data_IF_039888358086
#
_entry.id   IF_039888358086
#
_cell.length_a   1.000
_cell.length_b   1.000
_cell.length_c   1.000
_cell.angle_alpha   90.00
_cell.angle_beta   90.00
_cell.angle_gamma   90.00
#
_symmetry.space_group_name_H-M   'P 1'
#
loop_
_entity.id
_entity.type
_entity.pdbx_description
1 polymer ?
#
# COMPACT_ATOMS: atom_id res chain seq x y z
N UNK A 1 -15.64 -7.50 -92.46
CA UNK A 1 -16.31 -8.28 -91.88
C UNK A 1 -15.39 -9.17 -91.33
N UNK A 2 -14.42 -9.37 -90.39
CA UNK A 2 -14.90 -8.53 -88.90
C UNK A 2 -13.19 -9.07 -88.05
N UNK A 3 -12.73 -8.05 -87.54
CA UNK A 3 -11.60 -8.10 -87.00
C UNK A 3 -11.73 -8.62 -85.55
N UNK A 4 -10.76 -9.28 -85.32
CA UNK A 4 -10.16 -10.43 -84.05
C UNK A 4 -9.13 -9.44 -83.00
N UNK A 5 -9.66 -8.36 -83.02
CA UNK A 5 -8.98 -7.65 -81.96
C UNK A 5 -8.98 -8.16 -80.03
N UNK A 6 -9.62 -9.29 -79.69
CA UNK A 6 -9.99 -9.37 -78.25
C UNK A 6 -9.25 -10.45 -77.80
N UNK A 7 -7.85 -10.80 -78.08
CA UNK A 7 -6.76 -11.93 -77.45
C UNK A 7 -5.68 -11.42 -77.31
N UNK A 8 -5.39 -10.09 -77.92
CA UNK A 8 -4.17 -9.01 -77.12
C UNK A 8 -4.80 -8.52 -76.33
N UNK A 9 -5.96 -8.56 -75.95
CA UNK A 9 -6.70 -7.40 -74.10
C UNK A 9 -6.73 -8.48 -73.40
N UNK A 10 -6.99 -9.91 -73.49
CA UNK A 10 -6.58 -10.91 -72.03
C UNK A 10 -5.40 -11.14 -72.07
N UNK A 11 -4.57 -11.61 -72.80
CA UNK A 11 -3.16 -11.12 -72.79
C UNK A 11 -2.71 -10.21 -71.59
N UNK A 12 -3.37 -8.63 -72.10
CA UNK A 12 -2.81 -7.57 -71.24
C UNK A 12 -3.40 -7.75 -69.95
N UNK A 13 -4.24 -8.52 -69.74
CA UNK A 13 -4.98 -8.64 -68.03
C UNK A 13 -4.62 -9.72 -67.46
N UNK A 14 -4.63 -10.29 -68.24
CA UNK A 14 -3.43 -11.29 -67.50
C UNK A 14 -2.01 -11.09 -66.88
N UNK A 15 -1.14 -10.40 -67.80
CA UNK A 15 -0.10 -9.95 -67.08
C UNK A 15 -0.19 -8.58 -66.20
N UNK A 16 -1.62 -7.88 -66.19
CA UNK A 16 -1.78 -6.53 -65.18
C UNK A 16 -2.37 -7.40 -63.69
N UNK A 17 -2.45 -8.24 -63.95
CA UNK A 17 -2.90 -8.71 -62.71
C UNK A 17 -1.94 -9.85 -61.58
N UNK A 18 -0.89 -10.28 -62.33
CA UNK A 18 0.66 -10.57 -61.96
C UNK A 18 0.93 -9.81 -61.65
N UNK A 19 0.34 -8.89 -60.68
CA UNK A 19 1.15 -7.55 -59.77
C UNK A 19 1.24 -8.57 -58.73
N UNK A 20 2.29 -9.10 -58.70
CA UNK A 20 2.96 -9.86 -57.45
C UNK A 20 2.85 -9.13 -56.10
N UNK A 21 2.19 -9.60 -55.00
CA UNK A 21 2.23 -8.96 -53.84
C UNK A 21 3.20 -8.17 -53.31
N UNK A 22 3.07 -7.18 -53.43
CA UNK A 22 4.03 -6.09 -53.43
C UNK A 22 5.02 -6.59 -51.94
N UNK A 23 6.32 -7.27 -52.14
CA UNK A 23 7.46 -7.74 -50.98
C UNK A 23 7.40 -7.03 -50.01
N UNK A 24 6.19 -8.24 -48.74
CA UNK A 24 5.67 -6.88 -47.70
C UNK A 24 6.73 -5.96 -47.41
N UNK A 25 6.45 -5.25 -47.39
CA UNK A 25 7.55 -3.94 -46.75
C UNK A 25 7.86 -4.53 -45.65
N UNK A 26 8.78 -4.66 -45.34
CA UNK A 26 9.76 -5.66 -44.39
C UNK A 26 10.82 -4.41 -43.19
N UNK A 27 10.53 -3.49 -43.95
CA UNK A 27 11.04 -2.16 -43.52
C UNK A 27 10.15 -1.80 -42.62
N UNK A 28 8.96 -1.51 -43.02
CA UNK A 28 7.50 -1.28 -42.11
C UNK A 28 7.83 -2.12 -40.88
N UNK A 29 7.64 -3.49 -41.82
CA UNK A 29 7.36 -4.86 -40.55
C UNK A 29 8.63 -4.72 -39.21
N UNK A 30 9.91 -4.91 -39.97
CA UNK A 30 10.64 -4.41 -39.01
C UNK A 30 10.50 -3.17 -37.98
N UNK A 31 10.29 -2.15 -38.46
CA UNK A 31 10.43 -0.74 -37.96
C UNK A 31 8.82 -0.87 -37.27
N UNK A 32 7.72 -1.37 -36.85
CA UNK A 32 6.92 -1.53 -36.38
C UNK A 32 6.82 -2.87 -34.78
N UNK A 33 8.00 -3.96 -35.14
CA UNK A 33 8.75 -4.87 -34.27
C UNK A 33 9.74 -4.05 -33.90
N UNK A 34 10.49 -3.54 -34.06
CA UNK A 34 11.74 -2.05 -32.88
C UNK A 34 11.03 -1.48 -32.15
N UNK A 35 9.45 -0.23 -32.94
CA UNK A 35 8.59 0.59 -32.05
C UNK A 35 7.57 -0.35 -30.80
N UNK A 36 7.51 -1.74 -30.92
CA UNK A 36 6.92 -2.29 -30.01
C UNK A 36 7.86 -2.41 -29.31
N UNK A 37 8.82 -3.12 -29.60
CA UNK A 37 9.94 -3.63 -28.56
C UNK A 37 10.49 -2.43 -27.21
N UNK A 38 10.77 -1.59 -27.91
CA UNK A 38 11.22 0.16 -27.26
C UNK A 38 9.86 0.14 -26.59
N UNK A 39 8.71 0.51 -26.95
CA UNK A 39 7.49 0.68 -26.27
C UNK A 39 7.40 -0.13 -25.03
N UNK A 40 7.47 -1.56 -25.32
CA UNK A 40 7.63 -2.68 -24.08
C UNK A 40 8.74 -2.92 -23.34
N UNK A 41 9.56 -1.86 -24.00
CA UNK A 41 10.98 -1.67 -22.75
C UNK A 41 10.78 -0.58 -21.88
N UNK A 42 10.18 0.24 -22.57
CA UNK A 42 9.55 1.97 -21.42
C UNK A 42 8.97 0.98 -20.72
N UNK A 43 7.94 0.43 -20.87
CA UNK A 43 6.44 0.55 -20.22
C UNK A 43 7.30 -0.19 -18.80
N UNK A 44 8.33 -1.59 -19.16
CA UNK A 44 8.77 -2.23 -18.48
C UNK A 44 9.58 -1.19 -17.45
N UNK A 45 10.01 -0.29 -17.70
CA UNK A 45 11.42 0.74 -17.05
C UNK A 45 10.56 1.63 -16.66
N UNK A 46 9.39 2.20 -16.92
CA UNK A 46 8.47 2.87 -16.07
C UNK A 46 7.66 2.21 -14.93
N UNK A 47 7.60 0.93 -15.01
CA UNK A 47 6.91 0.09 -13.98
C UNK A 47 8.35 -0.10 -12.75
N UNK A 48 9.53 -0.45 -13.46
CA UNK A 48 10.63 -0.63 -12.53
C UNK A 48 10.85 0.72 -11.53
N UNK A 49 10.58 2.15 -12.29
CA UNK A 49 11.00 3.44 -11.86
C UNK A 49 9.72 3.53 -10.74
N UNK A 50 8.28 3.58 -11.34
CA UNK A 50 7.42 3.55 -9.90
C UNK A 50 7.56 2.07 -8.98
N UNK A 51 8.80 1.01 -8.70
CA UNK A 51 8.59 0.29 -8.04
C UNK A 51 9.92 0.76 -6.96
N UNK A 52 11.03 1.50 -7.62
CA UNK A 52 12.18 1.98 -6.73
C UNK A 52 11.53 3.41 -6.27
N UNK A 53 10.64 3.79 -6.82
CA UNK A 53 9.89 5.04 -5.93
C UNK A 53 9.09 4.18 -4.70
N UNK A 54 8.14 3.48 -5.09
CA UNK A 54 7.57 2.74 -3.73
C UNK A 54 8.52 2.59 -2.68
N UNK A 55 10.02 2.18 -2.99
CA UNK A 55 11.17 1.21 -2.09
C UNK A 55 11.37 2.44 -1.28
N UNK A 56 11.65 3.60 -2.31
CA UNK A 56 12.13 4.91 -1.39
C UNK A 56 11.48 5.70 -0.35
N UNK A 57 9.76 5.10 -0.78
CA UNK A 57 8.73 5.68 0.50
C UNK A 57 8.81 4.52 1.41
N UNK A 58 9.21 3.85 2.02
CA UNK A 58 9.41 2.45 2.61
C UNK A 58 11.03 2.75 3.90
N UNK A 59 11.95 2.96 3.32
CA UNK A 59 13.39 3.42 3.64
C UNK A 59 13.82 4.26 4.83
N UNK A 60 13.01 5.15 4.82
CA UNK A 60 13.73 6.45 6.12
C UNK A 60 12.63 6.37 6.91
N UNK A 61 11.96 5.37 7.58
CA UNK A 61 11.31 5.60 8.76
C UNK A 61 12.55 5.82 10.20
N UNK A 62 12.29 7.02 10.57
CA UNK A 62 12.98 7.51 11.77
C UNK A 62 13.05 6.01 12.85
N UNK A 63 14.11 5.90 13.73
CA UNK A 63 13.77 5.05 14.77
C UNK A 63 12.75 4.91 15.84
N UNK A 64 11.89 4.01 15.80
CA UNK A 64 11.01 4.14 17.04
C UNK A 64 11.23 4.70 18.33
N UNK A 65 9.55 5.68 18.68
CA UNK A 65 10.05 6.13 19.77
C UNK A 65 10.21 4.77 21.25
N UNK A 66 11.16 4.98 21.90
CA UNK A 66 11.10 4.37 23.38
C UNK A 66 9.92 4.28 24.39
N UNK A 67 9.69 3.75 24.87
CA UNK A 67 8.67 3.77 26.00
C UNK A 67 9.40 4.59 27.19
N UNK A 68 9.13 5.84 28.09
CA UNK A 68 9.50 6.48 28.49
C UNK A 68 9.96 5.27 30.46
N UNK A 69 10.62 6.17 30.81
CA UNK A 69 10.84 4.94 32.20
C UNK A 69 9.45 5.15 32.81
N UNK A 70 8.72 6.55 33.01
CA UNK A 70 7.71 6.25 33.82
C UNK A 70 6.93 6.91 32.64
N UNK A 71 5.70 5.75 32.30
CA UNK A 71 4.93 5.92 31.20
C UNK A 71 3.90 6.35 31.98
N UNK A 72 3.76 5.79 33.32
CA UNK A 72 1.94 6.15 34.45
C UNK A 72 1.36 4.94 34.25
N UNK A 73 0.44 5.05 35.39
CA UNK A 73 -0.73 4.09 35.41
C UNK A 73 -1.12 3.40 34.33
N UNK A 74 -1.40 1.88 34.11
CA UNK A 74 -1.88 1.40 32.96
C UNK A 74 -3.44 1.71 33.14
N UNK A 75 -4.37 2.94 32.01
CA UNK A 75 -5.28 2.93 31.60
C UNK A 75 -6.57 1.74 31.15
N UNK A 76 -5.96 0.99 30.09
CA UNK A 76 -6.41 -0.18 29.70
C UNK A 76 -5.35 -0.79 29.72
N UNK A 77 -5.32 -2.69 29.05
CA UNK A 77 -4.43 -3.11 28.76
C UNK A 77 -5.24 -4.75 28.08
N UNK A 78 -4.95 -5.02 26.77
CA UNK A 78 -5.88 -5.74 26.19
C UNK A 78 -4.06 -7.10 25.66
N UNK A 79 -4.87 -8.44 25.10
CA UNK A 79 -4.13 -9.49 24.67
C UNK A 79 -4.77 -9.56 23.41
N UNK A 80 -3.95 -10.10 22.58
CA UNK A 80 -4.88 -10.70 21.02
C UNK A 80 -3.64 -10.25 20.35
N UNK A 81 -3.57 -10.23 18.89
CA UNK A 81 -2.52 -10.13 17.60
C UNK A 81 -2.41 -8.83 17.29
N UNK A 82 -1.94 -8.82 16.74
CA UNK A 82 -1.15 -7.59 15.57
C UNK A 82 -0.82 -8.31 14.31
N UNK A 83 -1.73 -7.08 13.42
CA UNK A 83 -1.67 -7.62 11.56
C UNK A 83 -0.93 -7.13 11.57
N UNK A 84 -0.07 -5.86 11.49
CA UNK A 84 0.87 -5.47 10.94
C UNK A 84 0.63 -3.86 10.74
N UNK A 85 1.44 -3.07 10.25
CA UNK A 85 1.36 -1.47 9.78
C UNK A 85 1.18 -1.17 8.39
N UNK A 86 0.24 -0.38 8.12
CA UNK A 86 0.78 0.08 6.73
C UNK A 86 0.63 1.50 6.38
N UNK A 87 0.62 2.16 5.45
CA UNK A 87 0.95 3.50 5.18
C UNK A 87 -0.91 3.61 5.57
N UNK A 88 -0.95 4.95 5.71
CA UNK A 88 -2.84 5.07 6.70
C UNK A 88 -3.33 5.52 4.82
N UNK A 89 -4.33 4.98 5.09
CA UNK A 89 -5.62 4.91 4.28
C UNK A 89 -4.51 4.24 2.64
N UNK A 90 -3.67 3.43 2.86
CA UNK A 90 -3.15 2.58 1.70
C UNK A 90 -3.26 0.74 2.25
N UNK A 91 -4.11 0.05 2.71
CA UNK A 91 -4.53 -0.56 3.41
C UNK A 91 -3.54 -2.25 2.83
N UNK A 92 -2.56 -2.25 1.49
CA UNK A 92 -2.25 -3.00 0.81
C UNK A 92 -0.45 -2.65 1.31
N UNK A 93 -0.34 -1.74 1.37
CA UNK A 93 1.32 -0.83 1.49
C UNK A 93 1.67 -1.24 3.27
N UNK A 94 2.00 -2.77 3.09
CA UNK A 94 2.93 -2.97 4.06
C UNK A 94 3.91 -2.33 4.73
N UNK A 95 4.15 -2.13 5.92
CA UNK A 95 5.22 -0.94 6.33
C UNK A 95 6.61 -2.01 6.33
N UNK A 96 7.41 -2.70 5.72
CA UNK A 96 8.45 -3.73 6.51
C UNK A 96 9.61 -2.94 7.44
N UNK A 97 9.82 -1.85 7.29
CA UNK A 97 10.69 -1.14 8.60
C UNK A 97 10.43 -1.58 10.02
N UNK A 98 11.58 -1.64 11.00
CA UNK A 98 11.43 -1.66 11.88
C UNK A 98 10.33 -2.66 12.56
N UNK A 99 10.52 -4.07 11.70
CA UNK A 99 9.11 -5.13 12.28
C UNK A 99 7.71 -4.79 12.35
N UNK A 100 7.38 -3.71 11.71
CA UNK A 100 6.15 -3.13 11.67
C UNK A 100 5.04 -4.26 10.48
N UNK A 101 5.86 -4.72 9.98
CA UNK A 101 4.98 -5.39 9.26
C UNK A 101 4.64 -6.91 9.34
N UNK A 102 5.27 -7.32 10.50
CA UNK A 102 5.51 -8.95 10.89
C UNK A 102 4.15 -9.00 12.08
N UNK A 103 3.44 -9.80 11.60
CA UNK A 103 2.61 -10.47 12.08
C UNK A 103 2.62 -11.45 13.61
N UNK A 104 2.02 -10.94 14.66
CA UNK A 104 2.33 -11.58 15.76
C UNK A 104 1.04 -11.36 17.06
N UNK A 105 1.39 -12.43 18.06
CA UNK A 105 0.83 -12.06 19.32
C UNK A 105 1.00 -10.89 19.87
N UNK A 106 0.15 -10.11 20.60
CA UNK A 106 0.26 -8.62 20.78
C UNK A 106 -0.34 -8.96 22.36
N UNK A 107 0.29 -7.72 23.46
CA UNK A 107 -0.02 -7.28 25.20
C UNK A 107 -0.16 -5.49 24.79
N UNK A 108 -0.95 -5.25 24.56
CA UNK A 108 -1.53 -3.83 24.43
C UNK A 108 -1.46 -3.16 25.83
N UNK A 109 -0.96 -1.97 26.43
CA UNK A 109 -0.83 -1.15 27.49
C UNK A 109 -1.17 0.47 26.70
N UNK A 110 -2.28 0.62 27.32
CA UNK A 110 -2.37 2.67 27.16
C UNK A 110 -2.37 3.08 28.98
N UNK A 111 -1.30 3.79 28.71
CA UNK A 111 -0.93 4.73 29.41
C UNK A 111 -1.04 6.50 29.45
N UNK A 112 -0.93 6.98 30.19
CA UNK A 112 -0.63 9.17 29.73
C UNK A 112 0.06 8.86 28.87
N UNK A 113 1.20 8.33 29.03
CA UNK A 113 2.42 8.93 27.46
C UNK A 113 2.03 8.25 26.40
N UNK A 114 1.20 7.21 26.09
CA UNK A 114 0.96 6.42 25.17
C UNK A 114 0.35 4.76 24.90
N UNK A 115 0.82 4.55 23.87
CA UNK A 115 0.53 2.79 24.25
C UNK A 115 2.06 2.49 24.11
N UNK A 116 1.95 1.51 24.86
CA UNK A 116 2.77 0.24 25.07
C UNK A 116 2.64 -0.81 23.73
N UNK A 117 3.61 -1.46 23.01
CA UNK A 117 2.96 -2.60 21.96
C UNK A 117 3.92 -3.84 22.10
N UNK A 118 3.74 -4.41 23.19
CA UNK A 118 4.74 -5.76 23.66
C UNK A 118 4.63 -6.60 22.74
N UNK A 119 5.31 -7.46 22.04
CA UNK A 119 5.14 -8.25 20.38
C UNK A 119 5.69 -9.21 20.98
N UNK A 120 5.55 -10.77 21.96
CA UNK A 120 6.02 -11.82 22.25
C UNK A 120 6.84 -12.51 20.65
N UNK A 121 8.47 -12.61 20.44
CA UNK A 121 8.65 -13.26 19.25
C UNK A 121 8.88 -11.98 18.01
N UNK A 122 8.73 -10.96 18.48
CA UNK A 122 8.34 -9.78 17.55
C UNK A 122 9.54 -8.68 18.09
N UNK A 123 9.51 -7.27 17.56
CA UNK A 123 10.69 -6.02 18.04
C UNK A 123 8.80 -5.41 18.84
N UNK A 124 9.57 -4.87 20.27
CA UNK A 124 8.36 -4.38 20.74
C UNK A 124 8.49 -2.84 19.97
N UNK A 125 7.34 -1.52 20.38
CA UNK A 125 7.32 -0.43 19.61
C UNK A 125 6.17 -0.06 20.37
N UNK A 126 6.89 2.00 21.43
CA UNK A 126 6.27 2.87 21.54
C UNK A 126 5.10 3.49 20.86
N UNK A 127 3.79 3.88 20.65
CA UNK A 127 3.42 5.23 20.31
C UNK A 127 2.74 6.00 21.19
N UNK A 128 3.44 7.13 21.36
CA UNK A 128 3.41 8.53 22.19
C UNK A 128 2.31 9.44 21.92
N UNK A 129 1.34 9.32 22.54
CA UNK A 129 -0.17 9.80 22.42
C UNK A 129 -0.32 10.80 21.82
N UNK A 130 0.83 12.10 22.27
CA UNK A 130 0.85 12.93 20.78
C UNK A 130 1.12 13.03 19.57
N UNK A 131 1.21 11.37 19.28
CA UNK A 131 1.26 11.18 17.61
C UNK A 131 -0.02 10.58 17.19
N UNK A 132 -0.50 10.27 18.27
CA UNK A 132 -1.92 9.45 17.23
C UNK A 132 -2.65 10.62 16.85
N UNK A 133 -3.46 10.16 15.91
CA UNK A 133 -4.38 11.00 15.07
C UNK A 133 -5.70 10.47 14.63
N UNK A 134 -5.31 9.15 14.51
CA UNK A 134 -6.91 9.23 14.42
C UNK A 134 -7.12 7.22 15.35
N UNK A 135 -8.42 6.94 16.05
CA UNK A 135 -8.39 5.48 16.51
C UNK A 135 -9.89 5.01 15.97
N UNK A 136 -9.96 3.93 15.15
CA UNK A 136 -11.15 3.72 14.36
C UNK A 136 -11.36 2.57 14.97
N UNK A 137 -12.31 1.79 14.90
CA UNK A 137 -13.02 0.57 14.55
C UNK A 137 -13.26 -0.03 12.71
N UNK A 138 -11.97 -1.02 11.98
CA UNK A 138 -12.36 -0.80 10.65
C UNK A 138 -12.24 -2.43 10.25
N UNK A 139 -12.86 -2.42 8.99
CA UNK A 139 -13.08 -3.95 8.72
C UNK A 139 -11.78 -5.06 8.09
N UNK A 140 -10.43 -4.03 7.39
CA UNK A 140 -9.48 -4.46 6.85
C UNK A 140 -8.42 -3.62 6.96
N UNK A 141 -7.15 -4.73 7.18
CA UNK A 141 -5.86 -3.83 7.27
C UNK A 141 -4.84 -5.00 7.21
N UNK A 142 -3.80 -4.72 6.22
CA UNK A 142 -2.36 -5.13 5.46
C UNK A 142 -3.18 -6.60 4.64
N UNK A 143 -4.25 -6.53 4.02
CA UNK A 143 -4.64 -7.33 3.01
C UNK A 143 -5.27 -8.38 3.42
N UNK A 144 -5.89 -8.10 4.96
CA UNK A 144 -7.38 -8.76 5.76
C UNK A 144 -8.20 -8.06 5.50
N UNK A 145 -9.65 -8.27 5.34
CA UNK A 145 -11.27 -8.23 5.25
C UNK A 145 -11.42 -9.14 6.38
N UNK A 146 -11.85 -9.12 7.96
CA UNK A 146 -13.11 -9.35 8.58
C UNK A 146 -14.14 -9.11 9.12
N UNK A 147 -15.11 -9.23 10.01
CA UNK A 147 -16.35 -9.00 10.28
C UNK A 147 -16.21 -7.76 10.91
N UNK A 148 -17.31 -6.94 10.10
CA UNK A 148 -17.35 -4.76 10.78
C UNK A 148 -16.88 -5.15 12.07
N UNK A 149 -16.28 -4.36 12.58
CA UNK A 149 -15.81 -3.61 14.25
C UNK A 149 -15.06 -5.56 14.66
N UNK A 150 -14.40 -6.08 13.65
CA UNK A 150 -13.31 -6.81 14.09
C UNK A 150 -11.93 -6.22 14.59
N UNK A 151 -11.44 -5.11 14.09
CA UNK A 151 -9.98 -4.53 14.27
C UNK A 151 -10.23 -3.61 14.67
N UNK A 152 -9.08 -2.64 16.02
CA UNK A 152 -8.99 -1.92 15.78
C UNK A 152 -7.50 -0.81 15.60
N UNK A 153 -8.07 -0.25 14.83
CA UNK A 153 -7.00 0.50 13.90
C UNK A 153 -6.46 2.07 14.53
N UNK A 154 -5.19 2.00 14.83
CA UNK A 154 -4.90 3.46 15.30
C UNK A 154 -3.62 3.96 14.15
N UNK A 155 -4.30 4.71 13.50
CA UNK A 155 -3.63 5.88 13.07
C UNK A 155 -2.68 6.66 13.61
N UNK A 156 -1.43 6.83 13.47
CA UNK A 156 0.12 7.80 14.16
C UNK A 156 0.85 8.35 13.29
N UNK A 157 1.14 9.54 13.40
CA UNK A 157 2.46 9.76 13.11
C UNK A 157 3.80 9.70 13.37
N UNK A 158 4.91 9.09 12.47
CA UNK A 158 5.86 8.32 13.06
C UNK A 158 6.67 9.20 11.48
N UNK A 159 7.71 10.46 12.09
CA UNK A 159 8.54 11.08 11.17
C UNK A 159 7.39 11.45 10.28
N UNK A 160 7.72 11.78 8.88
CA UNK A 160 6.48 12.44 8.11
C UNK A 160 5.53 11.71 7.78
N UNK A 161 5.27 10.76 8.41
CA UNK A 161 4.58 9.65 7.55
C UNK A 161 3.39 9.27 8.50
N UNK A 162 1.93 8.81 8.11
CA UNK A 162 1.05 8.67 8.93
C UNK A 162 1.01 6.79 8.72
N UNK A 163 0.92 6.10 9.75
CA UNK A 163 0.81 4.79 10.08
C UNK A 163 -0.39 4.24 10.69
N UNK A 164 -0.78 3.33 10.29
CA UNK A 164 -2.05 2.57 10.41
C UNK A 164 -1.94 1.44 11.09
N UNK A 165 -1.66 1.12 12.22
CA UNK A 165 -1.39 -0.32 12.83
C UNK A 165 -2.81 -1.01 13.07
N UNK A 166 -3.03 -2.18 13.07
CA UNK A 166 -3.93 -3.07 13.40
C UNK A 166 -4.14 -4.03 14.45
N UNK A 167 -4.74 -3.79 15.20
CA UNK A 167 -5.50 -4.52 16.29
C UNK A 167 -6.30 -5.75 16.57
N UNK A 168 -6.03 -6.86 16.86
CA UNK A 168 -7.16 -7.73 17.15
C UNK A 168 -7.31 -8.19 18.83
N UNK A 169 -7.92 -7.54 19.37
CA UNK A 169 -8.11 -8.18 21.19
C UNK A 169 -8.64 -9.52 20.92
N UNK A 170 -8.51 -10.61 21.71
CA UNK A 170 -9.13 -11.94 22.01
C UNK A 170 -10.65 -11.95 22.69
N UNK A 171 -10.88 -10.35 23.06
CA UNK A 171 -12.17 -10.47 23.29
C UNK A 171 -12.43 -9.05 22.52
N UNK A 172 -13.46 -9.32 21.36
CA UNK A 172 -13.97 -8.22 20.30
C UNK A 172 -14.97 -7.03 21.00
N UNK A 173 -15.20 -7.31 22.26
CA UNK A 173 -15.88 -6.44 23.10
C UNK A 173 -14.94 -4.62 23.34
N UNK A 174 -13.97 -5.54 23.74
CA UNK A 174 -13.25 -4.45 24.32
C UNK A 174 -12.81 -3.67 23.04
N UNK A 175 -13.38 -3.89 21.83
CA UNK A 175 -12.62 -2.54 20.89
C UNK A 175 -13.14 -0.79 20.97
N UNK A 176 -14.38 -1.07 21.30
CA UNK A 176 -15.25 -0.25 21.50
C UNK A 176 -14.42 0.64 22.94
N UNK A 177 -14.38 0.13 24.30
CA UNK A 177 -13.31 0.65 25.40
C UNK A 177 -12.62 1.51 24.60
N UNK A 178 -11.70 0.80 24.12
CA UNK A 178 -10.35 1.37 23.64
C UNK A 178 -10.54 2.56 22.35
N UNK A 179 -11.41 2.79 21.54
CA UNK A 179 -11.28 3.72 20.95
C UNK A 179 -12.07 4.81 21.19
N UNK A 180 -12.99 4.56 22.10
CA UNK A 180 -13.34 5.47 22.74
C UNK A 180 -12.37 6.07 23.95
N UNK A 181 -11.85 5.54 24.64
CA UNK A 181 -11.22 6.02 25.62
C UNK A 181 -9.40 6.33 25.34
N UNK A 182 -8.67 6.03 23.89
CA UNK A 182 -8.15 7.02 22.78
C UNK A 182 -8.25 7.86 22.54
N UNK A 183 -10.05 7.99 21.94
CA UNK A 183 -10.04 9.22 21.30
C UNK A 183 -10.60 10.38 22.39
N UNK A 184 -11.46 10.31 23.09
CA UNK A 184 -11.69 11.26 24.84
C UNK A 184 -9.80 11.58 25.44
N UNK A 185 -9.02 11.24 25.01
CA UNK A 185 -7.60 11.06 26.11
C UNK A 185 -7.05 11.75 24.89
N UNK A 186 -6.54 11.60 23.28
CA UNK A 186 -6.40 12.78 22.05
C UNK A 186 -7.02 14.01 22.43
N UNK A 187 -8.66 13.86 22.06
CA UNK A 187 -8.97 15.34 22.25
C UNK A 187 -8.35 16.65 23.61
N UNK A 188 -8.15 15.58 24.70
CA UNK A 188 -7.67 16.56 25.76
C UNK A 188 -6.22 16.93 25.65
N UNK A 189 -5.41 16.11 24.89
CA UNK A 189 -4.09 16.83 24.64
C UNK A 189 -4.01 17.59 23.80
N UNK A 190 -5.05 17.69 22.57
CA UNK A 190 -5.29 18.82 21.72
C UNK A 190 -5.64 20.38 22.51
N UNK A 191 -6.70 20.16 22.87
CA UNK A 191 -6.70 21.52 24.00
C UNK A 191 -5.71 22.11 25.14
N UNK A 192 -5.05 21.25 25.92
CA UNK A 192 -3.77 21.16 26.41
C UNK A 192 -2.76 21.99 25.99
N UNK A 193 -2.21 21.66 24.47
CA UNK A 193 -1.44 21.90 23.95
C UNK A 193 -1.97 23.11 23.21
N UNK A 194 -3.08 23.36 22.62
CA UNK A 194 -3.58 25.11 22.07
C UNK A 194 -3.61 26.34 23.17
N UNK A 195 -3.50 25.78 24.21
CA UNK A 195 -3.22 26.47 25.22
C UNK A 195 -2.30 27.31 26.64
N UNK A 196 -1.29 27.19 25.36
CA UNK A 196 0.22 27.55 25.86
C UNK A 196 1.13 28.45 25.12
#
# INVERSE_FOLDING_TARGET
>A
MTSQPHQTYIASYLAAEQKSAEVTDWAARIGWLVGLVLFVALVYWLMREGWKWRGTLQGDLPELPVVPEEPGEAKLAMTGRYHGSTTAGQWLDRIVAHGLGTRSKVELTLTEAGLDVVRPGATDFFVPLSQVREVRLDKGIAGKVLTEGGLLVITWAHGDRLIDSGFRSEHAAEHTEWVDTLNHMTDKSTDTEGAR
#
